data_IF_568694205078
#
_entry.id   IF_568694205078
#
_cell.length_a   1.000
_cell.length_b   1.000
_cell.length_c   1.000
_cell.angle_alpha   90.00
_cell.angle_beta   90.00
_cell.angle_gamma   90.00
#
_symmetry.space_group_name_H-M   'P 1'
#
loop_
_entity.id
_entity.type
_entity.pdbx_description
1 polymer ?
#
# COMPACT_ATOMS: atom_id res chain seq x y z
N UNK A 1 22.13 58.62 -31.31
CA UNK A 1 22.11 57.03 -30.83
C UNK A 1 21.22 56.26 -31.38
N UNK A 2 21.48 55.50 -31.70
CA UNK A 2 20.73 54.39 -33.36
C UNK A 2 19.94 53.52 -32.46
N UNK A 3 18.65 53.77 -33.27
CA UNK A 3 17.36 52.57 -32.98
C UNK A 3 18.20 50.49 -32.91
N UNK A 4 18.81 50.39 -33.61
CA UNK A 4 19.40 49.31 -33.74
C UNK A 4 20.12 48.71 -32.34
N UNK A 5 20.67 49.90 -31.34
CA UNK A 5 20.74 49.59 -30.18
C UNK A 5 19.76 49.05 -29.42
N UNK A 6 18.93 49.70 -29.58
CA UNK A 6 17.65 49.70 -28.21
C UNK A 6 16.97 48.82 -29.23
N UNK A 7 16.73 47.96 -29.96
CA UNK A 7 16.15 47.05 -30.78
C UNK A 7 17.29 45.28 -30.14
N UNK A 8 18.23 45.71 -30.01
CA UNK A 8 19.12 44.56 -29.96
C UNK A 8 18.84 44.36 -28.19
N UNK A 9 18.88 45.25 -27.59
CA UNK A 9 18.96 45.44 -25.77
C UNK A 9 17.52 44.63 -25.64
N UNK A 10 16.49 45.24 -26.33
CA UNK A 10 15.02 44.98 -26.10
C UNK A 10 15.30 43.11 -26.46
N UNK A 11 15.29 42.75 -27.73
CA UNK A 11 15.30 41.24 -28.05
C UNK A 11 16.34 40.53 -26.94
N UNK A 12 17.18 40.77 -26.59
CA UNK A 12 18.35 40.15 -25.32
C UNK A 12 17.70 40.37 -23.88
N UNK A 13 16.55 41.24 -23.80
CA UNK A 13 16.02 41.24 -22.21
C UNK A 13 14.90 40.29 -22.62
N UNK A 14 13.89 40.22 -23.51
CA UNK A 14 13.20 39.47 -24.32
C UNK A 14 13.36 38.16 -24.05
N UNK A 15 14.82 37.39 -24.62
CA UNK A 15 14.95 35.93 -24.44
C UNK A 15 15.39 35.94 -23.10
N UNK A 16 15.89 36.79 -21.88
CA UNK A 16 16.24 36.58 -20.83
C UNK A 16 15.12 36.31 -20.26
N UNK A 17 14.34 37.15 -19.98
CA UNK A 17 13.28 36.46 -19.47
C UNK A 17 12.02 35.42 -20.02
N UNK A 18 12.30 34.86 -21.47
CA UNK A 18 11.76 33.82 -21.72
C UNK A 18 13.04 32.64 -21.50
N UNK A 19 14.08 32.69 -21.01
CA UNK A 19 14.85 31.53 -20.47
C UNK A 19 14.80 31.88 -18.97
N UNK A 20 14.40 32.47 -18.15
CA UNK A 20 14.03 32.46 -17.05
C UNK A 20 12.56 31.97 -16.79
N UNK A 21 12.21 32.56 -17.04
CA UNK A 21 10.81 31.83 -17.50
C UNK A 21 10.84 30.37 -17.82
N UNK A 22 11.27 30.00 -18.66
CA UNK A 22 11.78 28.58 -19.13
C UNK A 22 12.19 27.43 -17.55
N UNK A 23 13.19 28.26 -17.50
CA UNK A 23 13.92 27.39 -16.21
C UNK A 23 13.00 27.30 -14.81
N UNK A 24 12.78 28.58 -14.13
CA UNK A 24 11.32 28.53 -13.44
C UNK A 24 10.26 27.24 -13.91
N UNK A 25 9.56 27.35 -14.81
CA UNK A 25 8.46 26.39 -15.24
C UNK A 25 9.21 25.05 -15.14
N UNK A 26 10.44 24.73 -15.57
CA UNK A 26 11.00 23.63 -15.51
C UNK A 26 11.16 22.75 -14.49
N UNK A 27 11.84 23.74 -13.13
CA UNK A 27 12.04 23.36 -12.05
C UNK A 27 10.31 23.25 -10.45
N UNK A 28 9.40 24.12 -11.64
CA UNK A 28 8.16 24.06 -10.91
C UNK A 28 7.59 22.40 -11.29
N UNK A 29 7.62 22.12 -12.23
CA UNK A 29 7.33 20.86 -13.39
C UNK A 29 8.19 19.68 -12.54
N UNK A 30 9.33 19.47 -12.75
CA UNK A 30 10.13 19.22 -12.33
C UNK A 30 10.11 18.48 -10.78
N UNK A 31 9.38 19.37 -9.64
CA UNK A 31 9.47 19.19 -8.63
C UNK A 31 8.06 18.65 -8.23
N UNK A 32 6.91 19.39 -9.05
CA UNK A 32 5.88 18.14 -8.76
C UNK A 32 5.74 16.82 -9.73
N UNK A 33 6.35 16.70 -10.40
CA UNK A 33 7.13 15.39 -10.91
C UNK A 33 7.85 14.33 -10.35
N UNK A 34 8.49 14.56 -9.60
CA UNK A 34 9.30 14.36 -8.15
C UNK A 34 8.70 13.68 -7.36
N UNK A 35 7.08 15.10 -7.03
CA UNK A 35 6.60 14.63 -5.66
C UNK A 35 6.18 13.70 -6.13
N UNK A 36 5.14 13.56 -7.27
CA UNK A 36 3.95 12.27 -7.67
C UNK A 36 4.45 11.79 -7.98
N UNK A 37 5.76 10.84 -8.11
CA UNK A 37 6.67 9.92 -8.46
C UNK A 37 7.04 9.13 -7.11
N UNK A 38 7.74 10.24 -5.97
CA UNK A 38 8.02 9.57 -4.66
C UNK A 38 6.34 8.89 -4.07
N UNK A 39 5.50 9.67 -4.23
CA UNK A 39 4.03 8.78 -3.73
C UNK A 39 3.79 8.06 -4.75
N UNK A 40 3.64 7.31 -5.79
CA UNK A 40 3.41 6.62 -6.73
C UNK A 40 4.24 5.31 -6.15
N UNK A 41 5.71 5.60 -6.01
CA UNK A 41 6.78 4.41 -5.43
C UNK A 41 6.46 4.16 -4.10
N UNK A 42 5.67 4.88 -3.05
CA UNK A 42 5.69 4.27 -1.80
C UNK A 42 4.20 3.60 -1.71
N UNK A 43 2.97 4.25 -2.50
CA UNK A 43 2.01 3.38 -2.90
C UNK A 43 2.36 1.71 -3.66
N UNK A 44 3.04 2.09 -4.37
CA UNK A 44 2.89 0.72 -4.79
C UNK A 44 3.89 -0.40 -4.13
N UNK A 45 4.74 -0.18 -3.37
CA UNK A 45 5.40 -0.47 -1.89
C UNK A 45 4.10 -0.79 -0.96
N UNK A 46 3.54 0.04 -0.71
CA UNK A 46 2.47 -0.69 0.69
C UNK A 46 1.25 -1.55 -0.13
N UNK A 47 0.75 -1.34 -1.80
CA UNK A 47 0.30 -2.44 -2.42
C UNK A 47 0.67 -3.65 -2.25
N UNK A 48 2.16 -3.91 -2.64
CA UNK A 48 2.47 -5.18 -2.51
C UNK A 48 2.99 -6.13 -1.18
N UNK A 49 2.67 -5.03 0.13
CA UNK A 49 3.03 -5.41 1.15
C UNK A 49 1.52 -6.24 1.72
N UNK A 50 0.84 -5.20 1.37
CA UNK A 50 -0.51 -5.34 1.49
C UNK A 50 -1.02 -6.38 0.60
N UNK A 51 -0.62 -7.17 -0.45
CA UNK A 51 -0.53 -8.38 -1.12
C UNK A 51 -0.17 -9.35 -0.49
N UNK A 52 1.15 -9.34 -0.08
CA UNK A 52 1.54 -10.12 0.70
C UNK A 52 1.24 -10.94 2.12
N UNK A 53 0.61 -9.30 2.78
CA UNK A 53 0.09 -10.22 3.62
C UNK A 53 -1.14 -10.60 3.80
N UNK A 54 -2.44 -10.38 2.74
CA UNK A 54 -3.34 -11.13 1.97
C UNK A 54 -3.40 -12.55 1.81
N UNK A 55 -2.33 -13.02 1.01
CA UNK A 55 -2.29 -13.98 0.53
C UNK A 55 -1.71 -15.35 1.36
N UNK A 56 -0.89 -14.30 2.87
CA UNK A 56 0.17 -15.13 3.54
C UNK A 56 -1.43 -15.68 4.78
N UNK A 57 -2.44 -14.45 4.88
CA UNK A 57 -3.05 -14.79 5.85
C UNK A 57 -4.52 -15.51 5.50
N UNK A 58 -5.01 -15.73 3.77
CA UNK A 58 -5.87 -16.00 3.50
C UNK A 58 -5.58 -17.81 3.46
N UNK A 59 -4.10 -18.01 3.27
CA UNK A 59 -3.39 -19.64 3.66
C UNK A 59 -3.45 -20.11 4.80
N UNK A 60 -3.52 -19.60 5.88
CA UNK A 60 -3.02 -19.71 7.20
C UNK A 60 -4.47 -19.93 7.56
N UNK A 61 -5.26 -19.33 7.16
CA UNK A 61 -6.70 -18.82 7.65
C UNK A 61 -7.38 -20.59 7.29
N UNK A 62 -7.31 -20.72 5.85
CA UNK A 62 -7.98 -22.12 5.54
C UNK A 62 -6.80 -23.45 5.98
N UNK A 63 -5.79 -23.22 5.90
CA UNK A 63 -4.96 -23.78 7.16
C UNK A 63 -5.74 -24.06 8.63
N UNK A 64 -5.78 -23.25 9.24
CA UNK A 64 -6.49 -23.23 11.06
C UNK A 64 -7.68 -23.62 10.65
N UNK A 65 -8.56 -23.54 9.39
CA UNK A 65 -10.46 -24.20 9.61
C UNK A 65 -10.24 -25.66 9.45
N UNK A 66 -8.52 -26.44 8.88
CA UNK A 66 -9.11 -27.84 8.49
C UNK A 66 -7.92 -28.65 9.60
N UNK A 67 -7.33 -28.27 9.94
CA UNK A 67 -5.65 -28.41 10.92
C UNK A 67 -5.34 -27.80 11.74
N UNK A 68 -5.04 -28.32 13.04
CA UNK A 68 -4.73 -27.67 14.64
C UNK A 68 -3.63 -27.40 14.31
N UNK A 69 -2.92 -25.91 15.12
CA UNK A 69 -1.10 -25.96 14.84
C UNK A 69 -0.61 -26.76 15.51
N UNK A 70 0.34 -27.46 14.65
CA UNK A 70 0.86 -28.52 14.92
C UNK A 70 2.68 -27.81 14.84
N UNK A 71 2.95 -26.65 14.22
CA UNK A 71 4.16 -26.31 13.70
C UNK A 71 4.43 -24.71 13.98
N UNK A 72 4.29 -24.01 14.87
CA UNK A 72 4.82 -22.58 15.06
C UNK A 72 5.24 -21.58 13.91
N UNK A 73 6.16 -21.90 13.23
CA UNK A 73 7.15 -21.58 12.59
C UNK A 73 6.32 -21.24 10.93
N UNK A 74 4.90 -21.49 10.88
CA UNK A 74 3.99 -21.63 9.97
C UNK A 74 3.25 -19.71 10.06
N UNK A 75 3.19 -19.71 11.09
CA UNK A 75 3.18 -17.98 11.21
C UNK A 75 4.18 -17.08 11.18
N UNK A 76 5.41 -16.96 11.02
CA UNK A 76 6.92 -16.39 10.87
C UNK A 76 6.73 -15.45 9.79
N UNK A 77 6.02 -16.26 8.46
CA UNK A 77 6.18 -15.11 7.21
C UNK A 77 5.11 -14.29 7.82
N UNK A 78 3.72 -14.51 8.10
CA UNK A 78 2.67 -13.82 8.30
C UNK A 78 3.21 -12.55 9.38
N UNK A 79 4.06 -13.22 10.54
CA UNK A 79 4.52 -11.82 11.18
C UNK A 79 5.77 -10.81 10.83
N UNK A 80 6.57 -11.59 9.79
CA UNK A 80 7.26 -10.27 9.43
C UNK A 80 6.68 -9.70 8.17
N UNK A 81 5.77 -10.33 7.99
CA UNK A 81 5.49 -8.90 6.67
C UNK A 81 4.40 -8.34 7.19
N UNK A 82 3.93 -8.78 8.57
CA UNK A 82 3.49 -7.73 9.70
C UNK A 82 3.90 -6.72 9.80
N UNK A 83 5.21 -7.05 10.30
CA UNK A 83 6.49 -5.87 10.93
C UNK A 83 6.62 -5.33 10.03
N UNK A 84 6.69 -5.49 8.33
CA UNK A 84 7.10 -4.93 8.09
C UNK A 84 6.35 -3.57 7.51
N UNK A 85 4.79 -3.84 7.55
CA UNK A 85 3.40 -3.14 7.33
C UNK A 85 3.90 -2.17 8.15
N UNK A 86 3.98 -2.32 9.75
CA UNK A 86 4.27 -1.44 10.76
C UNK A 86 4.88 -0.53 10.64
N UNK A 87 6.11 -0.50 9.89
CA UNK A 87 7.35 0.47 9.68
C UNK A 87 6.16 2.05 8.74
N UNK A 88 5.60 1.59 8.50
CA UNK A 88 5.30 2.71 7.35
C UNK A 88 3.59 2.68 7.56
N UNK A 89 2.96 1.69 7.49
CA UNK A 89 1.61 1.90 7.44
C UNK A 89 0.45 3.00 8.30
N UNK A 90 -0.68 3.31 8.36
CA UNK A 90 -1.56 4.34 9.12
C UNK A 90 -2.04 3.33 10.11
N UNK A 91 -2.21 3.58 11.67
CA UNK A 91 -3.02 3.14 12.87
C UNK A 91 -3.88 2.03 12.85
N UNK A 92 -4.66 2.55 11.69
CA UNK A 92 -6.17 1.72 11.46
C UNK A 92 -5.72 0.68 10.42
N UNK A 93 -4.34 0.74 9.68
CA UNK A 93 -4.25 -0.72 9.17
C UNK A 93 -3.22 -1.74 10.03
N UNK A 94 -2.50 -0.62 10.73
CA UNK A 94 -2.10 -2.13 12.01
C UNK A 94 -3.41 -2.62 12.71
N UNK A 95 -4.03 -2.20 13.06
CA UNK A 95 -5.21 -2.38 14.11
C UNK A 95 -5.97 -3.87 12.94
N UNK A 96 -6.25 -2.98 12.04
CA UNK A 96 -7.38 -4.55 11.09
C UNK A 96 -6.23 -5.77 10.71
N UNK A 97 -4.93 -5.40 10.63
CA UNK A 97 -3.85 -7.13 10.55
C UNK A 97 -3.46 -7.22 11.68
N UNK A 98 -4.10 -6.77 12.93
CA UNK A 98 -3.43 -7.58 14.01
C UNK A 98 -4.84 -8.23 14.26
N UNK A 99 -5.79 -7.60 13.90
CA UNK A 99 -6.86 -8.63 13.98
C UNK A 99 -7.45 -9.69 13.43
N UNK A 100 -6.73 -9.70 12.02
CA UNK A 100 -6.60 -10.38 10.93
C UNK A 100 -5.61 -12.00 11.44
N UNK A 101 -4.53 -11.62 12.17
CA UNK A 101 -3.92 -12.21 13.00
C UNK A 101 -4.00 -13.11 14.16
N UNK A 102 -5.28 -12.42 14.77
CA UNK A 102 -5.64 -13.14 16.29
C UNK A 102 -6.83 -13.79 15.80
N UNK A 103 -7.72 -13.61 14.67
CA UNK A 103 -8.99 -14.82 14.26
C UNK A 103 -8.30 -15.68 13.52
N UNK A 104 -6.60 -16.11 12.81
CA UNK A 104 -5.79 -16.94 12.23
C UNK A 104 -5.63 -17.94 13.27
N UNK A 105 -5.02 -17.36 14.65
CA UNK A 105 -4.60 -18.18 15.75
C UNK A 105 -5.57 -18.11 16.43
N UNK A 106 -7.17 -17.99 16.56
CA UNK A 106 -8.19 -18.39 17.27
C UNK A 106 -8.56 -19.65 16.42
N UNK A 107 -8.88 -19.65 15.32
CA UNK A 107 -8.91 -20.57 14.51
C UNK A 107 -8.68 -21.72 14.77
N UNK A 108 -6.63 -22.03 15.12
CA UNK A 108 -6.52 -22.96 14.61
C UNK A 108 -6.57 -23.64 16.19
N UNK A 109 -7.44 -22.93 17.51
CA UNK A 109 -7.94 -23.44 18.57
C UNK A 109 -9.42 -23.51 18.73
N UNK A 110 -9.95 -23.85 17.36
CA UNK A 110 -11.49 -24.17 17.14
C UNK A 110 -11.47 -25.91 16.60
N UNK A 111 -12.19 -26.34 17.03
CA UNK A 111 -12.43 -27.76 16.11
C UNK A 111 -12.39 -27.41 14.80
N UNK A 112 -11.48 -28.71 13.90
CA UNK A 112 -11.35 -28.53 12.74
C UNK A 112 -12.64 -28.90 11.86
N UNK A 113 -13.00 -28.14 10.81
CA UNK A 113 -14.36 -28.22 10.07
C UNK A 113 -14.27 -29.50 9.18
N UNK A 114 -14.94 -30.31 9.14
CA UNK A 114 -15.00 -30.88 7.83
C UNK A 114 -16.01 -30.80 6.77
N UNK A 115 -15.31 -30.02 5.35
CA UNK A 115 -15.22 -29.31 4.32
C UNK A 115 -16.48 -30.14 3.49
N UNK A 116 -16.07 -31.72 3.64
CA UNK A 116 -16.91 -32.66 2.72
C UNK A 116 -18.84 -32.68 3.65
N UNK A 117 -18.72 -32.26 4.37
CA UNK A 117 -19.87 -32.30 5.37
C UNK A 117 -20.82 -30.97 5.03
N UNK A 118 -19.85 -29.96 4.89
CA UNK A 118 -20.70 -28.39 4.64
C UNK A 118 -21.64 -28.22 3.37
N UNK A 119 -23.08 -28.18 3.14
CA UNK A 119 -23.33 -27.49 1.87
C UNK A 119 -23.33 -26.27 1.91
N UNK A 120 -22.77 -25.39 2.37
CA UNK A 120 -22.99 -23.79 2.49
C UNK A 120 -21.98 -23.14 3.33
N UNK A 121 -20.52 -23.08 1.97
CA UNK A 121 -19.42 -22.07 2.59
C UNK A 121 -19.89 -20.22 3.03
N UNK A 122 -20.84 -19.94 2.26
CA UNK A 122 -21.37 -19.09 2.42
C UNK A 122 -22.16 -19.02 4.30
N UNK A 123 -22.23 -19.43 4.90
CA UNK A 123 -23.24 -19.35 6.40
C UNK A 123 -22.33 -19.18 7.06
N UNK A 124 -20.68 -18.92 7.11
CA UNK A 124 -20.03 -18.16 7.84
C UNK A 124 -19.72 -17.01 7.28
N UNK A 125 -20.25 -15.74 7.62
CA UNK A 125 -19.09 -14.82 7.33
C UNK A 125 -17.56 -14.20 7.46
N UNK A 126 -16.99 -15.25 6.56
CA UNK A 126 -15.93 -15.08 6.46
C UNK A 126 -14.87 -13.82 5.99
N UNK A 127 -15.26 -12.75 6.05
CA UNK A 127 -14.86 -11.61 5.49
C UNK A 127 -13.89 -11.26 6.35
N UNK A 128 -13.28 -12.10 6.73
CA UNK A 128 -12.21 -11.96 7.89
C UNK A 128 -11.22 -10.77 7.57
N UNK A 129 -10.81 -10.43 6.20
CA UNK A 129 -9.90 -9.53 5.67
C UNK A 129 -10.76 -7.97 5.18
N UNK A 130 -12.21 -8.43 5.41
CA UNK A 130 -12.74 -6.99 4.91
C UNK A 130 -12.22 -5.35 5.60
N UNK A 131 -11.90 -5.77 7.27
CA UNK A 131 -11.99 -4.54 7.37
C UNK A 131 -10.31 -4.11 7.58
N UNK A 132 -9.46 -5.27 7.02
CA UNK A 132 -7.87 -5.06 6.32
C UNK A 132 -7.92 -4.37 4.98
N UNK A 133 -8.90 -4.99 4.36
CA UNK A 133 -8.51 -4.73 2.82
C UNK A 133 -9.33 -3.37 2.23
N UNK A 134 -10.50 -2.92 3.33
CA UNK A 134 -10.82 -1.81 3.33
C UNK A 134 -9.54 -0.45 3.96
N UNK A 135 -9.28 -1.25 5.28
CA UNK A 135 -8.37 -0.27 5.45
C UNK A 135 -6.91 0.49 4.82
N UNK A 136 -6.65 -0.80 4.13
CA UNK A 136 -5.66 -0.44 2.72
C UNK A 136 -5.89 0.48 1.49
N UNK A 137 -7.28 0.18 1.16
CA UNK A 137 -7.85 0.92 0.46
C UNK A 137 -7.87 2.19 0.79
N UNK A 138 -8.16 2.49 2.29
CA UNK A 138 -8.58 3.70 2.27
C UNK A 138 -6.53 4.75 2.53
N UNK A 139 -5.96 3.74 2.62
CA UNK A 139 -3.94 4.05 3.04
C UNK A 139 -4.23 4.68 1.41
N UNK A 140 -4.51 3.72 0.79
CA UNK A 140 -3.31 3.54 -0.95
C UNK A 140 -4.65 5.10 -1.94
N UNK A 141 -5.68 5.60 -1.07
CA UNK A 141 -5.98 6.93 -1.82
C UNK A 141 -5.89 8.33 -1.03
N UNK A 142 -5.00 8.00 0.56
CA UNK A 142 -4.60 9.16 0.84
C UNK A 142 -3.74 9.90 0.28
#
# INVERSE_FOLDING_TARGET
MNAAYLSALSALLGSAIGALASLATTWLTQRHQDRAQRRAQEATRQERLYGEFIDEAAKLYVDAMTHAMEDPTKIVHLTAVFSKIRLFAPPSVIEAAEAVIRRIIETYYDPNEDFAQRPDFKSRKNDFLTDFTTACRNDLRA
#
